data_IF_774340110400
#
_entry.id   IF_774340110400
#
_cell.length_a   1.000
_cell.length_b   1.000
_cell.length_c   1.000
_cell.angle_alpha   90.00
_cell.angle_beta   90.00
_cell.angle_gamma   90.00
#
_symmetry.space_group_name_H-M   'P 1'
#
loop_
_entity.id
_entity.type
_entity.pdbx_description
1 polymer ?
#
# COMPACT_ATOMS: atom_id res chain seq x y z
N UNK A 1 -25.83 -19.41 -6.19
CA UNK A 1 -24.91 -19.91 -5.73
C UNK A 1 -24.93 -19.23 -4.11
N UNK A 2 -24.50 -18.10 -4.20
CA UNK A 2 -24.16 -17.21 -3.02
C UNK A 2 -25.46 -16.97 -1.89
N UNK A 3 -26.75 -16.63 -2.35
CA UNK A 3 -27.84 -16.76 -2.12
C UNK A 3 -28.73 -17.84 -1.85
N UNK A 4 -28.78 -18.55 -2.66
CA UNK A 4 -28.62 -20.30 -2.76
C UNK A 4 -28.19 -20.91 -1.41
N UNK A 5 -26.87 -20.94 -1.19
CA UNK A 5 -26.00 -21.35 -0.36
C UNK A 5 -25.71 -20.75 1.34
N UNK A 6 -25.89 -19.40 0.93
CA UNK A 6 -25.41 -18.83 2.21
C UNK A 6 -27.08 -17.58 2.51
N UNK A 7 -27.22 -17.27 1.71
CA UNK A 7 -28.39 -16.38 2.08
C UNK A 7 -27.68 -15.26 1.58
N UNK A 8 -26.63 -14.86 1.40
CA UNK A 8 -25.77 -13.72 1.27
C UNK A 8 -26.15 -13.08 -0.26
N UNK A 9 -26.20 -11.74 0.05
CA UNK A 9 -27.00 -11.13 -1.38
C UNK A 9 -25.61 -10.03 -1.52
N UNK A 10 -25.08 -10.47 -2.93
CA UNK A 10 -23.78 -9.77 -3.39
C UNK A 10 -24.19 -8.24 -4.30
N UNK A 11 -23.49 -7.69 -4.17
CA UNK A 11 -23.53 -6.09 -4.75
C UNK A 11 -23.31 -6.86 -6.61
N UNK A 12 -24.56 -6.09 -7.16
CA UNK A 12 -24.99 -6.43 -9.02
C UNK A 12 -25.36 -5.23 -9.42
N UNK A 13 -24.03 -4.94 -10.39
CA UNK A 13 -22.59 -5.33 -10.30
C UNK A 13 -21.93 -5.15 -9.92
N UNK A 14 -21.13 -6.18 -9.55
CA UNK A 14 -19.52 -6.03 -8.74
C UNK A 14 -18.75 -4.80 -9.20
N UNK A 15 -18.26 -4.28 -7.69
CA UNK A 15 -17.04 -3.11 -8.18
C UNK A 15 -15.99 -3.58 -8.88
N UNK A 16 -15.66 -2.38 -9.81
CA UNK A 16 -14.89 -2.84 -10.82
C UNK A 16 -13.25 -1.73 -10.64
N UNK A 17 -12.47 -2.24 -10.85
CA UNK A 17 -10.93 -1.45 -10.94
C UNK A 17 -10.44 -2.46 -11.83
N UNK A 18 -9.92 -1.44 -12.61
CA UNK A 18 -8.72 -1.48 -13.94
C UNK A 18 -7.03 -2.06 -13.23
N UNK A 19 -6.33 -2.67 -13.83
CA UNK A 19 -5.07 -3.19 -13.16
C UNK A 19 -4.55 -1.98 -13.05
N UNK A 20 -4.16 -1.06 -13.94
CA UNK A 20 -3.58 0.44 -13.31
C UNK A 20 -4.34 0.97 -11.80
N UNK A 21 -5.39 1.12 -11.44
CA UNK A 21 -6.14 1.57 -10.14
C UNK A 21 -5.84 0.23 -9.29
N UNK A 22 -6.03 -0.80 -9.37
CA UNK A 22 -5.52 -1.82 -8.57
C UNK A 22 -4.51 -1.84 -7.77
N UNK A 23 -3.64 -1.83 -8.82
CA UNK A 23 -1.78 -1.70 -8.57
C UNK A 23 -1.38 -0.10 -8.12
N UNK A 24 -2.05 0.86 -8.23
CA UNK A 24 -2.04 2.30 -8.17
C UNK A 24 -2.35 2.28 -6.46
N UNK A 25 -3.12 1.88 -5.91
CA UNK A 25 -4.16 1.65 -4.77
C UNK A 25 -4.07 1.19 -3.78
N UNK A 26 -3.53 -0.82 -4.05
CA UNK A 26 -3.38 -1.73 -3.07
C UNK A 26 -1.94 -2.36 -3.63
N UNK A 27 -1.40 -2.31 -4.39
CA UNK A 27 0.06 -2.94 -5.21
C UNK A 27 -0.79 -4.12 -5.31
N UNK A 28 -1.51 -4.65 -5.64
CA UNK A 28 -1.85 -6.01 -5.89
C UNK A 28 -2.71 -5.74 -7.23
N UNK A 29 -3.15 -6.56 -7.99
CA UNK A 29 -4.50 -7.14 -9.03
C UNK A 29 -5.19 -8.00 -8.53
N UNK A 30 -5.17 -8.26 -7.17
CA UNK A 30 -5.92 -9.29 -6.22
C UNK A 30 -5.98 -8.43 -5.02
N UNK A 31 -6.59 -7.22 -5.06
CA UNK A 31 -6.88 -6.51 -4.09
C UNK A 31 -7.92 -6.64 -2.30
N UNK A 32 -7.29 -6.59 -1.70
CA UNK A 32 -8.52 -7.01 -0.35
C UNK A 32 -9.25 -5.56 -0.31
N UNK A 33 -10.14 -5.71 -0.65
CA UNK A 33 -11.19 -4.55 -0.45
C UNK A 33 -12.00 -4.93 1.05
N UNK A 34 -11.39 -5.36 1.79
CA UNK A 34 -12.44 -5.56 3.21
C UNK A 34 -11.94 -3.93 4.12
N UNK A 35 -10.85 -3.65 3.85
CA UNK A 35 -9.69 -2.63 4.82
C UNK A 35 -9.78 -1.41 4.03
N UNK A 36 -9.78 -0.78 4.29
CA UNK A 36 -9.57 1.04 4.04
C UNK A 36 -8.28 1.46 4.01
N UNK A 37 -7.01 0.85 3.34
CA UNK A 37 -5.60 0.77 3.85
C UNK A 37 -5.00 0.67 2.59
N UNK A 38 -4.99 1.85 1.96
CA UNK A 38 -4.93 1.86 0.00
C UNK A 38 -3.39 2.85 0.23
N UNK A 39 -2.75 2.57 -0.30
CA UNK A 39 -1.23 3.64 -0.94
C UNK A 39 -1.77 4.68 -1.74
N UNK A 40 -0.40 5.70 -0.93
CA UNK A 40 -1.30 7.15 -1.60
C UNK A 40 0.25 7.49 -2.40
N UNK A 41 0.25 7.97 -3.38
CA UNK A 41 1.41 8.52 -3.95
C UNK A 41 1.38 10.22 -3.52
N UNK A 42 2.78 10.14 -2.88
CA UNK A 42 2.87 11.50 -2.28
C UNK A 42 4.55 11.91 -2.97
N UNK A 43 4.63 11.70 -4.26
CA UNK A 43 5.74 11.97 -5.43
C UNK A 43 5.90 13.48 -5.18
N UNK A 44 4.73 14.28 -5.32
CA UNK A 44 4.59 15.54 -6.02
C UNK A 44 5.12 16.75 -4.90
N UNK A 45 4.74 16.26 -3.25
CA UNK A 45 5.32 16.56 -1.86
C UNK A 45 6.63 16.20 -1.70
N UNK A 46 7.58 15.82 -2.29
CA UNK A 46 8.80 15.45 -2.15
C UNK A 46 9.58 15.65 -3.48
N UNK A 47 9.05 16.82 -4.02
CA UNK A 47 9.84 16.68 -5.66
C UNK A 47 10.42 18.04 -5.07
N UNK A 48 11.98 17.49 -5.24
CA UNK A 48 12.72 18.82 -4.39
C UNK A 48 13.77 18.63 -3.03
N UNK A 49 13.28 17.25 -2.68
CA UNK A 49 13.42 16.90 -1.47
C UNK A 49 15.02 16.68 -1.20
N UNK A 50 15.87 17.13 -0.13
CA UNK A 50 17.11 17.39 0.43
C UNK A 50 17.39 16.22 0.50
N UNK A 51 16.19 14.94 0.91
CA UNK A 51 16.09 13.33 1.78
C UNK A 51 16.86 12.60 0.04
N UNK A 52 18.29 12.32 -0.17
CA UNK A 52 18.91 11.29 -0.92
C UNK A 52 17.69 10.31 -1.51
N UNK A 53 17.50 9.80 -0.44
CA UNK A 53 16.87 8.67 -1.03
C UNK A 53 15.42 8.63 -1.84
N UNK A 54 14.80 9.75 -1.27
CA UNK A 54 13.03 10.21 -2.38
C UNK A 54 14.13 11.11 -3.21
N UNK A 55 14.87 11.66 -3.33
CA UNK A 55 15.40 12.91 -4.68
C UNK A 55 15.47 11.76 -5.89
N UNK A 56 16.84 10.83 -5.31
CA UNK A 56 17.06 9.26 -6.34
C UNK A 56 16.43 9.32 -6.76
N UNK A 57 15.14 8.49 -6.21
CA UNK A 57 14.15 7.59 -6.51
C UNK A 57 12.86 8.69 -7.85
N UNK A 58 13.00 9.84 -7.11
CA UNK A 58 12.63 10.80 -8.23
C UNK A 58 12.80 11.02 -9.68
N UNK A 59 14.27 11.27 -9.28
CA UNK A 59 15.12 11.80 -10.72
C UNK A 59 15.48 10.35 -11.77
N UNK A 60 14.94 9.08 -10.70
CA UNK A 60 15.38 7.71 -11.50
C UNK A 60 13.65 7.60 -12.53
N UNK A 61 12.97 8.05 -12.17
CA UNK A 61 11.16 8.31 -12.72
C UNK A 61 11.01 7.53 -11.82
N UNK A 62 10.70 6.94 -10.59
CA UNK A 62 10.05 6.27 -9.53
C UNK A 62 9.10 6.74 -9.05
N UNK A 63 8.39 6.33 -8.04
CA UNK A 63 7.30 6.60 -7.20
C UNK A 63 7.53 6.45 -5.88
N UNK A 64 6.47 7.54 -4.95
CA UNK A 64 7.05 7.16 -3.72
C UNK A 64 5.33 7.63 -2.99
N UNK A 65 5.21 6.30 -2.31
CA UNK A 65 4.10 6.38 -2.13
C UNK A 65 3.67 6.13 -0.14
N UNK A 66 2.92 5.53 -0.03
CA UNK A 66 2.70 5.65 1.67
C UNK A 66 1.35 4.98 1.85
N UNK A 67 1.65 4.24 3.45
CA UNK A 67 0.02 3.45 3.90
C UNK A 67 0.04 4.01 4.78
N UNK A 68 -0.99 4.82 4.92
CA UNK A 68 -1.16 4.94 6.55
C UNK A 68 -1.87 4.07 6.97
N UNK A 69 -1.10 3.97 8.22
CA UNK A 69 -2.05 2.74 9.25
C UNK A 69 -2.69 3.32 10.43
N UNK A 70 -3.87 3.38 10.58
CA UNK A 70 -5.01 4.05 11.76
C UNK A 70 -4.23 3.81 13.00
N UNK A 71 -4.04 4.73 14.03
CA UNK A 71 -3.58 4.35 15.01
C UNK A 71 -2.16 3.52 15.16
N UNK A 72 -1.12 3.29 14.31
CA UNK A 72 -0.20 2.83 14.19
C UNK A 72 0.90 2.99 14.49
N UNK A 73 1.10 4.18 15.61
CA UNK A 73 2.01 4.85 16.76
C UNK A 73 1.85 4.24 17.72
N UNK A 74 0.23 3.78 18.39
CA UNK A 74 0.14 3.14 19.52
C UNK A 74 0.57 1.85 19.15
N UNK A 75 0.67 1.19 18.27
CA UNK A 75 0.78 -0.22 18.24
C UNK A 75 2.02 -0.98 17.73
N UNK A 76 2.59 -0.02 16.82
CA UNK A 76 3.77 -0.53 16.73
C UNK A 76 5.03 0.10 17.62
N UNK A 77 5.77 -0.95 18.03
CA UNK A 77 7.14 -0.43 18.60
C UNK A 77 8.20 0.31 17.33
N UNK A 78 9.27 1.01 17.67
CA UNK A 78 9.97 1.39 16.64
C UNK A 78 10.99 -0.22 16.53
N UNK A 79 11.42 -1.09 17.19
CA UNK A 79 12.33 -2.28 16.59
C UNK A 79 10.82 -2.85 16.11
N UNK A 80 9.45 -2.88 16.08
CA UNK A 80 8.71 -3.75 15.13
C UNK A 80 8.52 -3.41 14.04
N UNK A 81 9.09 -1.90 13.84
CA UNK A 81 9.12 -1.27 11.95
C UNK A 81 10.35 -1.23 11.65
N UNK A 82 11.54 -1.32 12.28
CA UNK A 82 12.96 -1.18 11.72
C UNK A 82 13.62 -2.90 11.48
N UNK A 83 13.44 -3.56 12.13
CA UNK A 83 13.30 -4.75 12.20
C UNK A 83 12.39 -6.10 12.40
N UNK A 84 11.20 -6.06 12.32
CA UNK A 84 10.40 -6.99 12.60
C UNK A 84 9.74 -6.89 10.99
N UNK A 85 8.82 -7.60 11.15
CA UNK A 85 8.05 -8.77 10.15
C UNK A 85 7.73 -8.11 9.23
N UNK A 86 7.44 -6.66 9.27
CA UNK A 86 7.04 -5.51 8.24
C UNK A 86 7.90 -5.16 7.47
N UNK A 87 9.15 -4.60 8.03
CA UNK A 87 10.52 -4.14 7.10
C UNK A 87 10.89 -5.69 6.43
N UNK A 88 10.83 -6.79 7.04
CA UNK A 88 11.29 -7.65 6.41
C UNK A 88 10.61 -8.02 4.94
N UNK A 89 9.09 -7.75 5.36
CA UNK A 89 8.07 -8.23 4.23
C UNK A 89 8.41 -7.03 2.88
N UNK A 90 8.68 -6.00 2.76
CA UNK A 90 9.16 -4.75 2.49
C UNK A 90 10.05 -5.55 1.58
N UNK A 91 11.26 -5.90 2.28
CA UNK A 91 12.59 -6.26 1.71
C UNK A 91 12.27 -7.51 0.57
N UNK A 92 11.37 -8.44 1.33
CA UNK A 92 11.32 -9.55 0.44
C UNK A 92 10.23 -9.05 -0.89
N UNK A 93 9.29 -7.91 -0.91
CA UNK A 93 8.81 -8.05 -1.85
C UNK A 93 9.54 -6.90 -2.73
N UNK A 94 10.94 -6.79 -2.44
CA UNK A 94 11.87 -5.56 -3.72
C UNK A 94 11.92 -4.50 -3.01
N UNK A 95 11.75 -4.31 -1.88
CA UNK A 95 12.03 -2.92 -1.82
C UNK A 95 13.78 -2.68 -1.29
N UNK A 96 14.14 -1.08 -1.51
CA UNK A 96 15.64 -1.48 -0.48
C UNK A 96 15.39 -1.13 0.92
N UNK A 97 14.30 -0.80 1.53
CA UNK A 97 14.23 -0.59 2.92
C UNK A 97 12.80 0.04 3.11
N UNK A 98 12.32 0.29 4.33
CA UNK A 98 11.13 1.09 4.28
C UNK A 98 11.48 2.41 5.45
N UNK A 99 11.43 3.83 5.14
CA UNK A 99 12.41 4.67 5.88
C UNK A 99 10.75 5.14 6.96
#
# INVERSE_FOLDING_TARGET
>A
VFLEIKGAELPNPFPRLTYAEAMNRYGSDRPDTRFDLELKDVSDIFSGSSFKVFSDTLESGGVIKVLCVPSGAKKYSNSALKKGDIYNEALKSGAKGLP
#
